data_IF_932489510867
#
_entry.id   IF_932489510867
#
_cell.length_a   1.000
_cell.length_b   1.000
_cell.length_c   1.000
_cell.angle_alpha   90.00
_cell.angle_beta   90.00
_cell.angle_gamma   90.00
#
_symmetry.space_group_name_H-M   'P 1'
#
loop_
_entity.id
_entity.type
_entity.pdbx_description
1 polymer ?
#
# COMPACT_ATOMS: atom_id res chain seq x y z
N UNK A 1 -2.26 1.41 18.59
CA UNK A 1 -2.26 0.11 18.27
C UNK A 1 -0.97 0.17 17.14
N UNK A 2 0.52 0.55 17.68
CA UNK A 2 1.73 -0.15 16.65
C UNK A 2 1.50 -1.61 16.17
N UNK A 3 0.84 -1.86 15.20
CA UNK A 3 0.85 -3.15 14.20
C UNK A 3 2.45 -3.43 13.91
N UNK A 4 2.87 -4.24 14.85
CA UNK A 4 4.09 -5.18 14.59
C UNK A 4 3.96 -5.76 13.30
N UNK A 5 5.06 -5.00 12.35
CA UNK A 5 5.45 -5.02 11.47
C UNK A 5 4.96 -6.71 10.61
N UNK A 6 4.40 -6.68 9.94
CA UNK A 6 3.98 -8.27 9.32
C UNK A 6 5.12 -8.91 9.21
N UNK A 7 5.73 -9.98 9.43
CA UNK A 7 6.81 -10.58 9.55
C UNK A 7 7.39 -11.67 8.56
N UNK A 8 5.80 -11.61 7.58
CA UNK A 8 5.55 -12.45 6.58
C UNK A 8 5.76 -11.99 5.21
N UNK A 9 5.96 -12.62 4.25
CA UNK A 9 6.10 -12.21 3.11
C UNK A 9 4.93 -11.50 2.19
N UNK A 10 4.08 -10.84 2.93
CA UNK A 10 3.17 -9.98 2.51
C UNK A 10 2.91 -8.70 3.11
N UNK A 11 2.70 -7.69 2.25
CA UNK A 11 2.07 -5.68 3.24
C UNK A 11 0.65 -6.13 2.76
N UNK A 12 -0.20 -5.47 3.56
CA UNK A 12 -1.39 -4.91 3.77
C UNK A 12 -1.61 -3.51 3.18
N UNK A 13 -2.66 -3.27 2.31
CA UNK A 13 -3.50 -1.91 2.31
C UNK A 13 -3.20 -0.78 3.36
N UNK A 14 -2.91 -1.35 4.48
CA UNK A 14 -2.58 -0.29 5.75
C UNK A 14 -0.75 0.00 5.79
N UNK A 15 -0.15 -0.85 5.45
CA UNK A 15 1.39 -0.66 5.86
C UNK A 15 1.84 0.04 3.79
N UNK A 16 0.97 -0.52 3.41
CA UNK A 16 1.54 0.48 1.91
C UNK A 16 1.18 1.68 1.89
N UNK A 17 0.37 2.17 2.51
CA UNK A 17 -0.42 3.99 2.58
C UNK A 17 0.68 4.75 3.57
N UNK A 18 0.71 3.72 5.10
CA UNK A 18 1.14 4.55 6.21
C UNK A 18 2.54 4.90 6.11
N UNK A 19 3.29 3.60 5.82
CA UNK A 19 5.06 3.54 5.57
C UNK A 19 5.93 3.69 4.19
N UNK A 20 4.82 3.41 3.56
CA UNK A 20 5.69 3.50 2.04
C UNK A 20 4.98 4.40 1.09
N UNK A 21 3.99 5.03 1.92
CA UNK A 21 3.32 6.42 0.93
C UNK A 21 2.63 5.94 -0.08
N UNK A 22 2.07 5.01 -0.45
CA UNK A 22 0.92 4.50 -1.72
C UNK A 22 0.01 5.26 -1.79
N UNK A 23 -0.51 5.94 -2.74
CA UNK A 23 -1.92 5.78 -2.56
C UNK A 23 -3.14 5.01 -3.26
N UNK A 24 -4.43 5.16 -2.64
CA UNK A 24 -5.38 4.16 -3.86
C UNK A 24 -4.90 3.94 -5.10
N UNK A 25 -5.43 4.88 -5.52
CA UNK A 25 -4.98 5.10 -7.36
C UNK A 25 -3.65 4.18 -7.45
N UNK A 26 -2.55 4.57 -6.89
CA UNK A 26 -1.18 3.86 -6.95
C UNK A 26 -2.07 2.26 -6.66
N UNK A 27 -2.06 2.12 -5.50
CA UNK A 27 -2.47 0.74 -5.50
C UNK A 27 -3.40 -0.03 -6.60
N UNK A 28 -4.42 0.36 -6.81
CA UNK A 28 -5.31 0.13 -8.08
C UNK A 28 -4.06 0.26 -9.59
N UNK A 29 -3.11 0.78 -9.71
CA UNK A 29 -3.01 1.21 -11.15
C UNK A 29 -1.74 0.17 -10.89
N UNK A 30 -1.15 -0.12 -10.25
CA UNK A 30 0.47 -0.84 -10.27
C UNK A 30 0.43 -2.20 -9.40
N UNK A 31 -0.29 -2.61 -8.44
CA UNK A 31 -0.76 -3.32 -8.07
C UNK A 31 -1.96 -4.71 -8.17
N UNK A 32 -2.72 -3.46 -8.67
CA UNK A 32 -4.62 -4.23 -9.09
C UNK A 32 -4.68 -4.99 -8.24
N UNK A 33 -4.89 -6.69 -8.18
CA UNK A 33 -5.73 -7.27 -7.23
C UNK A 33 -4.34 -8.02 -6.05
N UNK A 34 -5.13 -8.03 -5.02
CA UNK A 34 -4.38 -8.93 -3.92
C UNK A 34 -3.68 -9.94 -4.30
N UNK A 35 -2.14 -10.84 -4.47
CA UNK A 35 -2.08 -12.06 -3.94
C UNK A 35 -2.68 -12.55 -3.01
N UNK A 36 -3.38 -12.49 -2.03
CA UNK A 36 -4.22 -13.14 -0.84
C UNK A 36 -5.01 -12.03 -0.55
N UNK A 37 -5.55 -12.78 0.75
CA UNK A 37 -6.78 -12.02 1.61
C UNK A 37 -6.47 -12.97 2.64
N UNK A 38 -6.71 -11.91 3.68
CA UNK A 38 -6.88 -12.87 4.83
C UNK A 38 -8.43 -12.26 6.19
N UNK A 39 -8.52 -13.00 7.10
CA UNK A 39 -10.04 -12.89 7.80
C UNK A 39 -9.30 -11.36 8.80
N UNK A 40 -10.50 -10.47 8.64
CA UNK A 40 -9.78 -9.21 9.39
C UNK A 40 -10.17 -9.73 10.94
N UNK A 41 -9.04 -8.97 11.98
CA UNK A 41 -9.52 -8.81 13.38
C UNK A 41 -10.77 -8.80 13.90
N UNK A 42 -11.43 -8.01 13.03
CA UNK A 42 -12.91 -6.98 13.64
C UNK A 42 -14.02 -7.79 13.48
N UNK A 43 -13.78 -9.04 13.27
CA UNK A 43 -14.78 -10.54 13.40
C UNK A 43 -15.56 -10.90 12.37
N UNK A 44 -16.93 -11.42 12.80
CA UNK A 44 -17.32 -12.17 11.49
C UNK A 44 -17.96 -10.86 10.84
N UNK A 45 -17.93 -11.02 9.20
CA UNK A 45 -18.80 -9.89 8.64
C UNK A 45 -17.46 -8.44 8.30
N UNK A 46 -16.60 -8.52 8.92
CA UNK A 46 -15.64 -7.40 8.99
C UNK A 46 -14.64 -7.77 7.21
N UNK A 47 -14.67 -6.83 6.68
CA UNK A 47 -14.13 -6.74 4.92
C UNK A 47 -12.60 -7.69 5.09
N UNK A 48 -12.25 -8.39 4.40
CA UNK A 48 -11.20 -9.40 4.40
C UNK A 48 -10.05 -7.99 4.10
N UNK A 49 -8.68 -8.94 5.05
CA UNK A 49 -7.45 -7.22 4.34
C UNK A 49 -6.95 -8.06 3.37
N UNK A 50 -7.01 -7.42 2.65
CA UNK A 50 -6.11 -7.74 1.24
C UNK A 50 -4.80 -7.52 1.16
N UNK A 51 -3.97 -8.47 0.53
CA UNK A 51 -2.25 -8.94 0.97
C UNK A 51 -1.80 -8.98 -0.24
N UNK A 52 -0.29 -8.22 -0.32
CA UNK A 52 0.39 -8.19 -1.58
C UNK A 52 1.45 -9.23 -1.20
N UNK A 53 2.29 -9.70 -2.36
CA UNK A 53 3.67 -9.97 -1.91
C UNK A 53 4.51 -9.04 -1.84
N UNK A 54 5.33 -9.00 -0.90
CA UNK A 54 6.57 -7.88 -0.64
C UNK A 54 7.67 -7.51 -1.79
N UNK A 55 8.18 -8.69 -2.16
CA UNK A 55 8.59 -9.02 -3.28
C UNK A 55 8.21 -8.16 -4.47
N UNK A 56 6.66 -8.37 -5.34
CA UNK A 56 6.30 -7.65 -5.96
C UNK A 56 6.21 -6.61 -6.16
N UNK A 57 6.04 -5.86 -4.27
CA UNK A 57 6.04 -4.36 -4.65
C UNK A 57 7.55 -3.61 -4.57
N UNK A 58 8.64 -4.23 -4.35
CA UNK A 58 9.48 -3.49 -4.10
C UNK A 58 10.06 -3.76 -5.95
N UNK A 59 9.48 -4.64 -6.64
CA UNK A 59 9.72 -5.03 -7.84
C UNK A 59 9.57 -3.29 -8.85
N UNK A 60 7.74 -3.05 -8.30
CA UNK A 60 7.12 -2.44 -8.68
C UNK A 60 7.87 -0.62 -8.40
N UNK A 61 8.10 -1.00 -7.19
CA UNK A 61 8.82 0.16 -6.53
C UNK A 61 10.35 0.40 -7.72
N UNK A 62 10.65 -0.27 -7.66
CA UNK A 62 12.21 0.24 -8.57
C UNK A 62 12.22 0.43 -10.00
N UNK A 63 10.62 0.23 -10.57
CA UNK A 63 10.34 1.26 -11.70
C UNK A 63 10.30 2.48 -11.60
N UNK A 64 11.01 2.82 -13.01
CA UNK A 64 10.87 4.54 -13.08
C UNK A 64 9.38 5.16 -13.71
N UNK A 65 8.46 4.67 -13.67
CA UNK A 65 6.99 4.74 -13.91
C UNK A 65 6.53 5.49 -12.60
N UNK A 66 6.94 4.17 -11.33
CA UNK A 66 6.76 4.33 -9.80
C UNK A 66 7.46 5.32 -9.47
N UNK A 67 8.33 5.73 -9.47
CA UNK A 67 9.11 6.66 -9.16
C UNK A 67 8.82 8.25 -9.15
N UNK A 68 8.41 8.52 -10.85
CA UNK A 68 7.67 9.26 -11.13
C UNK A 68 6.32 9.40 -10.96
N UNK A 69 5.51 8.65 -10.53
CA UNK A 69 4.08 8.78 -10.07
C UNK A 69 4.25 9.34 -8.45
N UNK A 70 4.84 8.23 -7.64
CA UNK A 70 5.59 8.52 -6.07
C UNK A 70 5.54 10.15 -6.08
N UNK A 71 6.74 10.72 -6.72
CA UNK A 71 7.16 12.30 -6.65
C UNK A 71 5.89 12.84 -7.03
N UNK A 72 5.44 12.93 -8.21
CA UNK A 72 3.76 13.59 -8.31
C UNK A 72 2.77 13.72 -7.22
N UNK A 73 2.64 12.22 -6.48
CA UNK A 73 1.97 11.92 -5.01
C UNK A 73 2.30 12.76 -3.82
N UNK A 74 3.84 13.22 -4.21
CA UNK A 74 4.19 13.56 -2.58
C UNK A 74 4.12 15.34 -2.93
N UNK A 75 4.82 15.87 -4.20
CA UNK A 75 4.26 17.14 -4.62
C UNK A 75 2.80 17.37 -4.55
N UNK A 76 2.13 16.67 -4.45
CA UNK A 76 0.35 17.03 -4.74
C UNK A 76 0.23 16.99 -3.10
N UNK A 77 0.68 16.42 -2.21
CA UNK A 77 0.45 16.74 -0.93
C UNK A 77 0.97 17.40 -0.19
N UNK A 78 1.92 18.31 -0.01
CA UNK A 78 2.61 19.17 0.31
C UNK A 78 1.95 20.80 -0.24
N UNK A 79 1.36 20.79 -1.84
CA UNK A 79 0.65 21.72 -2.02
C UNK A 79 -0.92 22.04 -1.52
N UNK A 80 -0.96 20.22 -1.18
CA UNK A 80 -2.57 20.67 -0.04
C UNK A 80 -2.62 20.80 1.30
N UNK A 81 -1.30 20.51 1.64
CA UNK A 81 -1.08 21.05 3.33
C UNK A 81 -0.91 22.21 3.58
N UNK A 82 -0.70 23.38 2.77
CA UNK A 82 -0.24 24.91 3.34
C UNK A 82 -1.70 25.33 2.98
N UNK A 83 -3.00 25.27 4.10
CA UNK A 83 -4.52 25.40 4.18
C UNK A 83 -4.61 25.54 5.78
#
# INVERSE_FOLDING_TARGET
MSRTGSCGPYIDTTELKEQRGWTKAMIEKFLGEPDRTAPNPGGRGAARVKLWLFTRVQEIEATNEFKLRMAQAITRRMVQGKG
#
